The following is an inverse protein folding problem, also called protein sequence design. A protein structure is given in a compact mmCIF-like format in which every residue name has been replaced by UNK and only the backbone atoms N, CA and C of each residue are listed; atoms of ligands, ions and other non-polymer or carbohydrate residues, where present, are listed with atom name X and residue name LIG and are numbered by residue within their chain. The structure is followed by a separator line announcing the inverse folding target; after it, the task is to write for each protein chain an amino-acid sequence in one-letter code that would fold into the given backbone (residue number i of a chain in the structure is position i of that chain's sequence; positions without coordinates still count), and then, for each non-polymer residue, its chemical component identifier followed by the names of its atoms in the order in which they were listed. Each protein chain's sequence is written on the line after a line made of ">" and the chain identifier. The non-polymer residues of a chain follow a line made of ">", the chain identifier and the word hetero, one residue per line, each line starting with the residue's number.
data_IF_764591153232
#
_entry.id   IF_764591153232
#
_cell.length_a   1.000
_cell.length_b   1.000
_cell.length_c   1.000
_cell.angle_alpha   90.00
_cell.angle_beta   90.00
_cell.angle_gamma   90.00
#
_symmetry.space_group_name_H-M   'P 1'
#
loop_
_entity.id
_entity.type
_entity.pdbx_description
1 polymer ?
#
# COMPACT_ATOMS: atom_id res chain seq x y z
N UNK A 1 16.71 -49.46 -35.74
CA UNK A 1 17.75 -48.69 -34.65
C UNK A 1 17.58 -47.20 -35.35
N UNK A 2 17.18 -46.46 -34.27
CA UNK A 2 16.21 -45.21 -35.20
C UNK A 2 15.66 -44.06 -34.40
N UNK A 3 16.59 -43.61 -33.10
CA UNK A 3 16.32 -42.45 -32.40
C UNK A 3 14.60 -41.78 -32.26
N UNK A 4 14.85 -42.49 -30.23
CA UNK A 4 14.18 -41.35 -29.40
C UNK A 4 14.20 -40.54 -29.55
N UNK A 5 13.36 -39.71 -30.41
CA UNK A 5 13.55 -38.04 -29.98
C UNK A 5 12.28 -38.09 -28.72
N UNK A 6 12.99 -37.05 -27.83
CA UNK A 6 12.23 -36.90 -26.41
C UNK A 6 11.32 -35.52 -26.79
N UNK A 7 10.30 -35.95 -27.21
CA UNK A 7 8.99 -34.62 -27.33
C UNK A 7 9.52 -34.17 -26.33
N UNK A 8 9.95 -33.24 -26.58
CA UNK A 8 9.76 -31.87 -24.98
C UNK A 8 7.88 -31.82 -25.31
N UNK A 9 7.33 -32.50 -23.70
CA UNK A 9 6.21 -32.22 -23.77
C UNK A 9 5.74 -30.96 -23.55
N UNK A 10 5.36 -30.31 -24.19
CA UNK A 10 4.75 -28.75 -24.20
C UNK A 10 3.28 -29.15 -23.32
N UNK A 11 3.95 -28.89 -21.76
CA UNK A 11 2.75 -28.63 -20.56
C UNK A 11 1.81 -28.37 -21.19
N UNK A 12 0.80 -28.10 -21.61
CA UNK A 12 -0.57 -27.71 -22.13
C UNK A 12 -1.02 -26.83 -20.96
N UNK A 13 -0.87 -27.49 -19.69
CA UNK A 13 -1.21 -26.78 -17.98
C UNK A 13 -0.33 -25.44 -18.34
N UNK A 14 1.42 -25.31 -19.00
CA UNK A 14 2.12 -24.09 -18.99
C UNK A 14 1.78 -22.91 -19.11
N UNK A 15 0.41 -23.11 -20.01
CA UNK A 15 -0.28 -21.79 -20.67
C UNK A 15 -1.52 -21.39 -20.66
N UNK A 16 -1.83 -21.50 -19.08
CA UNK A 16 -3.23 -20.67 -18.40
C UNK A 16 -3.20 -19.21 -18.19
N UNK A 17 -3.32 -18.85 -19.57
CA UNK A 17 -3.04 -17.05 -19.41
C UNK A 17 -4.12 -16.65 -18.47
N UNK A 18 -4.57 -15.96 -17.99
CA UNK A 18 -5.30 -15.25 -16.32
C UNK A 18 -6.05 -13.69 -17.28
N UNK A 19 -7.58 -14.63 -17.21
CA UNK A 19 -8.68 -13.83 -17.57
C UNK A 19 -9.27 -13.26 -16.91
N UNK A 20 -8.88 -12.68 -15.76
CA UNK A 20 -9.79 -11.90 -14.88
C UNK A 20 -10.54 -10.67 -15.07
N UNK A 21 -11.45 -10.32 -14.32
CA UNK A 21 -12.45 -9.09 -14.65
C UNK A 21 -12.11 -8.03 -13.95
N UNK A 22 -11.37 -8.02 -12.63
CA UNK A 22 -11.40 -6.33 -11.76
C UNK A 22 -10.35 -7.28 -10.94
N UNK A 23 -8.94 -5.94 -11.60
CA UNK A 23 -8.34 -5.72 -10.85
C UNK A 23 -7.49 -5.81 -9.08
N UNK A 24 -6.40 -6.01 -8.91
CA UNK A 24 -6.44 -5.84 -7.23
C UNK A 24 -5.48 -4.58 -7.16
N UNK A 25 -6.31 -3.68 -6.58
CA UNK A 25 -5.64 -2.37 -6.20
C UNK A 25 -5.87 -1.94 -4.73
N UNK A 26 -5.07 -1.25 -4.71
CA UNK A 26 -5.12 -0.23 -3.59
C UNK A 26 -5.46 1.41 -3.55
N UNK A 27 -6.21 1.45 -1.90
CA UNK A 27 -7.03 3.21 -2.86
C UNK A 27 -6.47 4.34 -2.79
N UNK A 28 -4.72 4.23 -2.82
CA UNK A 28 -4.39 5.18 -3.26
C UNK A 28 -3.82 5.25 -4.65
N UNK A 29 -3.83 3.74 -5.19
CA UNK A 29 -3.94 3.93 -6.60
C UNK A 29 -5.01 4.22 -7.86
N UNK A 30 -6.06 3.60 -6.38
CA UNK A 30 -7.64 4.46 -7.37
C UNK A 30 -7.88 5.48 -7.42
N UNK A 31 -7.83 6.15 -6.55
CA UNK A 31 -7.40 7.45 -6.52
C UNK A 31 -8.76 8.16 -5.32
N UNK A 32 -8.98 9.24 -5.60
CA UNK A 32 -9.88 9.93 -4.43
C UNK A 32 -11.49 9.70 -4.85
N UNK A 33 -11.50 9.68 -6.00
CA UNK A 33 -13.17 9.85 -6.56
C UNK A 33 -13.80 8.21 -6.71
N UNK A 34 -14.72 8.02 -5.96
CA UNK A 34 -15.80 6.73 -6.05
C UNK A 34 -15.49 6.21 -7.40
N UNK A 35 -16.01 7.20 -8.13
CA UNK A 35 -16.83 6.38 -9.26
C UNK A 35 -15.41 6.71 -10.60
N UNK A 36 -14.73 5.15 -10.84
CA UNK A 36 -13.43 5.13 -11.55
C UNK A 36 -13.62 4.82 -12.96
N UNK A 37 -13.73 5.44 -14.07
CA UNK A 37 -13.47 4.76 -15.50
C UNK A 37 -12.34 3.92 -15.69
N UNK A 38 -12.71 2.68 -16.02
CA UNK A 38 -11.67 1.56 -16.38
C UNK A 38 -11.26 1.14 -17.76
N UNK A 39 -10.49 1.07 -18.40
CA UNK A 39 -10.39 0.58 -19.69
C UNK A 39 -10.17 -0.94 -19.30
N UNK A 40 -9.96 -2.33 -20.38
CA UNK A 40 -9.54 -3.54 -19.79
C UNK A 40 -8.99 -4.05 -21.28
N UNK A 41 -7.89 -4.37 -21.68
CA UNK A 41 -7.22 -5.14 -22.44
C UNK A 41 -7.11 -6.19 -22.40
N UNK A 42 -7.35 -7.09 -22.90
CA UNK A 42 -7.17 -8.83 -22.82
C UNK A 42 -5.43 -8.59 -23.29
N UNK A 43 -4.69 -9.32 -22.33
CA UNK A 43 -2.94 -9.71 -22.67
C UNK A 43 -2.66 -8.47 -23.45
N UNK A 44 -2.82 -7.47 -23.05
CA UNK A 44 -2.16 -6.28 -23.55
C UNK A 44 -0.80 -5.96 -23.33
N UNK A 45 -0.06 -6.38 -21.97
CA UNK A 45 1.29 -6.43 -21.33
C UNK A 45 1.41 -7.34 -20.68
N UNK A 46 3.03 -7.65 -20.74
CA UNK A 46 3.62 -8.44 -20.10
C UNK A 46 4.02 -8.37 -18.63
N UNK A 47 3.61 -9.30 -17.85
CA UNK A 47 4.26 -9.05 -16.31
C UNK A 47 5.67 -8.67 -16.10
N UNK A 48 5.80 -7.14 -15.18
CA UNK A 48 7.26 -7.09 -14.83
C UNK A 48 8.12 -8.30 -14.32
N UNK A 49 7.18 -9.06 -13.43
CA UNK A 49 7.87 -9.91 -12.57
C UNK A 49 8.18 -11.62 -13.48
N UNK A 50 7.14 -12.27 -13.86
CA UNK A 50 6.96 -13.14 -14.50
C UNK A 50 6.92 -13.34 -15.54
N UNK A 51 6.97 -12.37 -17.09
CA UNK A 51 7.24 -12.15 -18.31
C UNK A 51 5.53 -12.90 -18.72
N UNK A 52 4.71 -12.81 -18.04
CA UNK A 52 3.47 -13.72 -18.87
C UNK A 52 2.71 -12.45 -19.63
N UNK A 53 1.91 -12.91 -20.39
CA UNK A 53 0.50 -11.67 -20.30
C UNK A 53 -0.10 -11.75 -19.74
N UNK A 54 -0.77 -10.71 -19.45
CA UNK A 54 -1.84 -10.95 -18.81
C UNK A 54 -2.62 -9.43 -19.29
N UNK A 55 -4.28 -9.66 -18.36
CA UNK A 55 -5.33 -8.18 -18.84
C UNK A 55 -4.80 -7.23 -17.79
N UNK A 56 -4.72 -6.46 -18.91
CA UNK A 56 -4.29 -4.82 -18.07
C UNK A 56 -5.03 -3.71 -18.60
N UNK A 57 -5.01 -3.27 -16.97
CA UNK A 57 -6.12 -2.29 -16.52
C UNK A 57 -5.71 -0.96 -16.77
N UNK A 58 -6.11 0.12 -16.91
CA UNK A 58 -5.66 1.38 -17.60
C UNK A 58 -7.20 2.31 -17.27
N UNK A 59 -6.75 3.39 -16.20
CA UNK A 59 -7.88 3.76 -15.94
C UNK A 59 -7.07 5.28 -15.02
N UNK A 60 -7.28 6.82 -14.62
CA UNK A 60 -7.43 7.89 -14.52
C UNK A 60 -8.09 8.17 -12.64
N UNK A 61 -7.01 8.26 -12.02
CA UNK A 61 -7.12 8.03 -10.51
C UNK A 61 -8.08 9.29 -9.95
N UNK A 62 -7.58 10.74 -10.99
CA UNK A 62 -8.08 12.42 -10.40
C UNK A 62 -7.79 12.91 -11.91
N UNK A 63 -8.10 14.10 -10.94
CA UNK A 63 -8.02 15.19 -12.59
C UNK A 63 -6.58 15.62 -12.98
N UNK A 64 -5.46 16.11 -12.06
CA UNK A 64 -4.12 16.21 -12.75
C UNK A 64 -3.26 14.62 -12.10
N UNK A 65 -3.76 13.81 -12.15
CA UNK A 65 -3.24 12.38 -12.10
C UNK A 65 -3.22 12.11 -13.46
N UNK A 66 -2.18 11.10 -13.68
CA UNK A 66 -1.58 10.60 -14.36
C UNK A 66 -2.36 9.35 -15.06
N UNK A 67 -2.75 8.73 -16.29
CA UNK A 67 -3.36 7.44 -16.60
C UNK A 67 -2.20 6.69 -15.54
N UNK A 68 -2.90 5.57 -14.50
CA UNK A 68 -2.46 4.62 -14.39
C UNK A 68 -2.71 3.02 -15.41
N UNK A 69 -1.74 2.09 -14.89
CA UNK A 69 -1.92 0.90 -15.41
C UNK A 69 -1.47 -0.25 -14.66
N UNK A 70 -2.02 -1.70 -14.65
CA UNK A 70 -1.76 -2.70 -13.57
C UNK A 70 -0.21 -2.85 -14.22
N UNK A 71 0.83 -3.21 -13.84
CA UNK A 71 2.23 -3.64 -14.08
C UNK A 71 2.84 -4.86 -13.96
N UNK A 72 1.79 -5.68 -13.04
CA UNK A 72 2.01 -6.99 -12.77
C UNK A 72 0.78 -8.02 -12.53
N UNK A 73 0.73 -9.09 -13.10
CA UNK A 73 -0.26 -9.93 -13.39
C UNK A 73 -0.80 -10.56 -11.52
N UNK A 74 -1.98 -11.11 -11.42
CA UNK A 74 -3.47 -11.23 -10.27
C UNK A 74 -2.45 -12.17 -9.55
N UNK A 75 -1.79 -13.68 -10.34
CA UNK A 75 -0.69 -14.35 -9.78
C UNK A 75 -0.11 -13.71 -8.94
N UNK A 76 0.40 -13.22 -9.42
CA UNK A 76 1.74 -12.38 -8.84
C UNK A 76 1.89 -11.47 -7.51
N UNK A 77 0.59 -10.75 -7.82
CA UNK A 77 -0.56 -9.91 -6.87
C UNK A 77 -0.74 -10.90 -5.45
N UNK A 78 -1.51 -11.55 -5.81
CA UNK A 78 -2.35 -12.40 -4.84
C UNK A 78 -1.40 -13.47 -4.25
N UNK A 79 -0.34 -13.96 -4.59
CA UNK A 79 0.91 -14.57 -3.62
C UNK A 79 1.54 -13.97 -3.07
N UNK A 80 1.66 -12.73 -2.84
CA UNK A 80 2.80 -11.79 -2.33
C UNK A 80 1.49 -10.61 -1.43
N UNK A 81 0.33 -11.02 -2.26
CA UNK A 81 -0.81 -9.67 -1.22
C UNK A 81 -0.46 -8.38 -1.53
N UNK A 82 0.24 -8.09 -3.05
CA UNK A 82 0.19 -6.45 -3.24
C UNK A 82 -0.61 -6.00 -4.69
N UNK A 83 -0.56 -4.80 -4.35
CA UNK A 83 -1.07 -3.79 -5.09
C UNK A 83 -0.65 -4.55 -6.75
N UNK A 84 -1.43 -4.34 -7.23
CA UNK A 84 -1.11 -4.88 -9.33
C UNK A 84 -0.17 -3.66 -9.54
N UNK A 85 -0.03 -2.60 -9.18
CA UNK A 85 0.44 -0.93 -9.67
C UNK A 85 1.58 -0.73 -8.91
N UNK A 86 1.09 -0.24 -7.72
CA UNK A 86 2.38 0.09 -6.38
C UNK A 86 3.06 -1.02 -5.65
N UNK A 87 3.27 -2.26 -6.20
CA UNK A 87 3.61 -3.67 -5.62
C UNK A 87 4.15 -3.34 -4.07
N UNK A 88 2.79 -2.53 -3.43
CA UNK A 88 3.10 -2.31 -2.06
C UNK A 88 1.97 -3.25 -1.52
N UNK A 89 1.72 -3.75 -0.28
CA UNK A 89 0.96 -4.66 0.40
C UNK A 89 -0.52 -4.00 0.61
N UNK A 90 -1.18 -4.84 0.15
CA UNK A 90 -2.81 -4.78 0.17
C UNK A 90 -3.65 -3.84 1.58
N UNK A 91 -3.22 -4.54 3.08
CA UNK A 91 -3.51 -4.32 4.13
C UNK A 91 -2.96 -3.31 4.90
N UNK A 92 -1.47 -3.41 4.84
CA UNK A 92 -0.53 -2.31 5.60
C UNK A 92 -0.05 -1.14 4.70
N UNK A 93 -0.14 -1.16 2.65
CA UNK A 93 0.46 -0.33 2.46
C UNK A 93 1.90 0.36 2.48
N UNK A 94 2.57 -1.03 2.73
CA UNK A 94 4.03 -0.68 3.00
C UNK A 94 5.04 -1.91 2.05
N UNK A 95 6.19 -1.16 1.85
CA UNK A 95 6.83 -2.42 0.82
C UNK A 95 6.97 -3.39 1.70
N UNK A 96 7.06 -4.36 0.55
CA UNK A 96 7.11 -5.83 1.14
C UNK A 96 8.03 -6.29 1.81
N UNK A 97 9.27 -5.94 1.46
CA UNK A 97 10.76 -6.42 2.64
C UNK A 97 10.26 -5.97 4.00
N UNK A 98 10.05 -4.37 4.22
CA UNK A 98 9.52 -4.36 6.08
C UNK A 98 8.76 -4.67 6.28
N UNK A 99 7.27 -5.22 5.55
CA UNK A 99 6.00 -6.46 5.79
C UNK A 99 7.44 -7.60 6.46
N UNK A 100 7.27 -8.63 5.82
CA UNK A 100 8.32 -9.36 5.69
C UNK A 100 9.29 -10.21 6.62
N UNK A 101 10.10 -8.81 6.86
CA UNK A 101 11.14 -8.47 8.16
C UNK A 101 10.38 -8.20 9.05
N UNK A 102 9.32 -7.57 9.21
CA UNK A 102 8.23 -7.60 10.32
C UNK A 102 7.69 -8.99 11.34
N UNK A 103 7.29 -9.30 10.21
CA UNK A 103 6.63 -10.68 10.47
C UNK A 103 8.05 -11.69 10.92
N UNK A 104 8.98 -12.05 9.94
CA UNK A 104 9.71 -12.74 10.71
C UNK A 104 10.56 -12.47 12.23
N UNK A 105 10.46 -11.10 12.48
CA UNK A 105 10.79 -10.98 13.93
C UNK A 105 9.91 -11.22 15.19
N UNK A 106 8.67 -11.13 14.73
CA UNK A 106 7.46 -11.35 15.99
C UNK A 106 7.08 -13.06 15.80
N UNK A 107 7.11 -13.75 15.10
CA UNK A 107 6.96 -14.97 14.81
C UNK A 107 8.51 -15.87 14.71
N UNK A 108 9.07 -15.72 15.87
CA UNK A 108 10.26 -16.51 16.52
C UNK A 108 11.14 -17.26 15.40
N UNK A 109 11.61 -16.20 14.44
CA UNK A 109 12.96 -16.24 13.04
C UNK A 109 12.39 -17.22 12.34
N UNK A 110 10.80 -17.80 12.73
CA UNK A 110 10.43 -18.97 11.20
C UNK A 110 10.29 -18.01 9.84
N UNK A 111 11.02 -17.92 9.31
CA UNK A 111 11.41 -17.82 7.95
C UNK A 111 10.14 -18.27 6.39
N UNK A 112 8.92 -19.16 7.38
CA UNK A 112 8.28 -19.55 7.00
C UNK A 112 6.72 -19.13 6.49
N UNK A 113 6.83 -17.96 6.92
CA UNK A 113 5.50 -17.44 6.81
C UNK A 113 5.62 -16.00 5.15
N UNK A 114 7.06 -16.02 5.10
CA UNK A 114 7.64 -14.90 4.08
C UNK A 114 7.40 -15.86 3.27
N UNK A 115 6.04 -15.72 2.43
CA UNK A 115 6.07 -16.61 0.96
C UNK A 115 7.31 -16.59 -0.22
N UNK A 116 8.42 -16.82 0.10
CA UNK A 116 9.75 -16.60 -0.71
C UNK A 116 9.59 -17.62 -2.11
N UNK A 117 9.16 -16.68 -3.32
CA UNK A 117 9.15 -16.57 -4.24
C UNK A 117 10.18 -17.11 -5.15
N UNK A 118 10.23 -18.20 -6.04
CA UNK A 118 11.69 -18.88 -6.67
C UNK A 118 11.87 -17.53 -7.41
N UNK A 119 13.10 -17.29 -7.76
CA UNK A 119 13.95 -16.37 -8.96
C UNK A 119 13.67 -17.33 -10.46
N UNK A 120 13.94 -18.58 -10.07
CA UNK A 120 14.35 -18.99 -11.64
C UNK A 120 12.91 -19.58 -12.16
N UNK A 121 12.74 -19.20 -13.45
CA UNK A 121 11.27 -19.57 -14.44
C UNK A 121 10.63 -20.73 -13.97
N UNK A 122 10.95 -21.88 -14.01
CA UNK A 122 10.42 -23.14 -14.20
C UNK A 122 9.88 -23.19 -12.68
N UNK A 123 10.98 -23.23 -11.43
CA UNK A 123 10.33 -23.10 -10.38
C UNK A 123 9.57 -22.23 -9.80
N UNK A 124 9.40 -20.92 -10.41
CA UNK A 124 8.54 -19.96 -10.23
C UNK A 124 6.95 -20.19 -10.74
N UNK A 125 7.28 -20.89 -11.90
CA UNK A 125 6.13 -21.21 -13.03
C UNK A 125 5.10 -22.11 -11.83
N UNK A 126 6.39 -23.54 -11.54
CA UNK A 126 5.70 -24.68 -10.43
C UNK A 126 5.01 -24.41 -9.46
N UNK A 127 5.66 -23.01 -8.86
CA UNK A 127 5.48 -22.40 -7.16
C UNK A 127 4.30 -22.01 -7.67
N UNK A 128 3.82 -20.94 -8.79
CA UNK A 128 2.70 -19.89 -8.85
C UNK A 128 1.12 -20.80 -9.42
N UNK A 129 1.76 -21.85 -9.63
CA UNK A 129 0.31 -22.99 -10.46
C UNK A 129 -0.05 -23.60 -8.96
N UNK A 130 0.76 -24.65 -8.37
CA UNK A 130 0.82 -24.45 -6.73
C UNK A 130 0.14 -23.91 -5.98
N UNK A 131 0.15 -22.68 -6.03
CA UNK A 131 -0.17 -21.54 -4.56
C UNK A 131 -1.70 -21.15 -5.90
N UNK A 132 -1.94 -21.05 -7.08
CA UNK A 132 -3.34 -20.86 -7.35
C UNK A 132 -3.97 -21.98 -7.16
N UNK A 133 -3.95 -23.32 -7.42
CA UNK A 133 -4.61 -24.40 -7.19
C UNK A 133 -5.28 -24.32 -5.07
N UNK A 134 -3.67 -24.18 -4.27
CA UNK A 134 -4.18 -23.95 -3.09
C UNK A 134 -5.26 -22.94 -2.70
N UNK A 135 -5.08 -21.88 -3.86
CA UNK A 135 -6.11 -20.57 -3.47
C UNK A 135 -7.58 -21.17 -3.52
N UNK A 136 -7.55 -21.88 -5.03
CA UNK A 136 -9.13 -22.29 -5.69
C UNK A 136 -9.94 -23.45 -3.86
N UNK A 137 -8.78 -24.16 -3.96
CA UNK A 137 -9.15 -25.50 -3.30
C UNK A 137 -9.37 -24.95 -1.63
N UNK A 138 -8.67 -24.27 -0.72
CA UNK A 138 -8.96 -24.01 0.19
C UNK A 138 -9.50 -22.52 0.73
N UNK A 139 -10.07 -21.71 -0.64
CA UNK A 139 -10.75 -20.53 -0.35
C UNK A 139 -9.55 -19.40 0.59
N UNK A 140 -8.82 -19.35 1.27
CA UNK A 140 -7.63 -19.05 2.22
C UNK A 140 -7.28 -17.69 1.70
N UNK A 141 -8.06 -16.30 1.40
CA UNK A 141 -7.39 -15.40 1.52
C UNK A 141 -5.68 -15.13 1.92
N UNK A 142 -5.33 -15.49 0.84
CA UNK A 142 -3.51 -15.48 0.98
C UNK A 142 -2.69 -16.02 2.19
N UNK A 143 -1.90 -17.01 2.73
CA UNK A 143 -1.24 -17.30 3.66
C UNK A 143 -0.76 -16.06 5.07
N UNK A 144 -0.43 -15.30 4.37
CA UNK A 144 -0.66 -13.94 5.59
C UNK A 144 -1.74 -13.92 6.24
N UNK A 145 -3.11 -14.38 6.00
CA UNK A 145 -3.94 -14.25 7.08
C UNK A 145 -4.44 -14.60 7.56
N UNK A 146 -2.96 -15.36 8.60
CA UNK A 146 -2.66 -15.83 9.92
C UNK A 146 -1.82 -15.13 10.77
N UNK A 147 -1.36 -13.87 10.77
CA UNK A 147 -0.56 -13.39 11.28
C UNK A 147 -0.69 -12.88 12.76
N UNK A 148 0.03 -13.16 13.85
CA UNK A 148 0.06 -12.61 14.63
C UNK A 148 -0.28 -11.69 15.82
N UNK A 149 -1.16 -11.59 16.55
CA UNK A 149 -1.72 -10.33 16.70
C UNK A 149 -0.54 -9.21 17.04
N UNK A 150 0.50 -9.58 17.65
CA UNK A 150 1.62 -8.64 17.54
C UNK A 150 2.32 -8.10 16.61
N UNK A 151 2.24 -9.01 15.46
CA UNK A 151 2.94 -8.48 14.61
C UNK A 151 1.93 -7.22 13.61
N UNK A 152 0.13 -7.52 13.55
CA UNK A 152 -0.34 -6.90 13.15
C UNK A 152 -0.02 -5.13 13.87
N UNK A 153 0.06 -5.49 15.15
CA UNK A 153 0.04 -4.24 15.77
C UNK A 153 1.21 -3.58 15.53
N UNK A 154 2.38 -3.81 15.15
CA UNK A 154 3.85 -3.40 14.87
C UNK A 154 3.55 -2.95 13.23
N UNK A 155 3.19 -3.71 12.50
CA UNK A 155 2.94 -3.11 11.12
C UNK A 155 2.03 -1.99 11.08
N UNK A 156 1.03 -2.14 11.71
CA UNK A 156 -0.17 -0.97 11.67
C UNK A 156 0.63 0.38 12.35
N UNK A 157 1.27 0.00 13.35
CA UNK A 157 2.12 1.45 13.94
C UNK A 157 3.12 2.04 12.40
N UNK A 158 3.67 1.28 11.56
CA UNK A 158 4.63 1.84 10.54
C UNK A 158 3.55 1.94 9.44
N UNK A 159 2.27 1.45 9.18
CA UNK A 159 1.22 1.70 8.22
C UNK A 159 0.72 3.48 8.15
N UNK A 160 0.37 4.16 6.46
CA UNK A 160 0.04 5.36 6.65
C UNK A 160 -1.13 5.42 7.05
N UNK A 161 -1.80 6.35 7.90
CA UNK A 161 -3.32 6.49 7.92
C UNK A 161 -3.98 6.95 7.15
N UNK A 162 -3.29 8.28 6.05
CA UNK A 162 -3.67 8.68 4.92
C UNK A 162 -3.19 8.35 4.09
N UNK A 163 -3.89 8.12 2.40
CA UNK A 163 -4.00 7.83 1.00
C UNK A 163 -2.81 8.91 0.46
N UNK A 164 -1.75 8.17 -0.23
CA UNK A 164 -0.27 9.44 -0.28
C UNK A 164 -0.51 9.64 -2.08
N UNK A 165 -1.43 10.05 -2.32
CA UNK A 165 -1.89 10.86 -3.87
C UNK A 165 -0.98 11.43 -4.39
N UNK A 166 0.51 12.07 -3.79
CA UNK A 166 1.42 12.54 -4.61
C UNK A 166 2.09 11.32 -5.71
N UNK A 167 2.02 9.71 -5.54
CA UNK A 167 2.45 9.26 -6.24
C UNK A 167 1.89 9.01 -7.48
N UNK A 168 0.32 9.81 -7.71
CA UNK A 168 -0.83 9.12 -9.02
C UNK A 168 0.33 10.97 -9.68
N UNK A 169 0.46 11.73 -9.29
CA UNK A 169 0.84 12.80 -10.33
C UNK A 169 1.28 12.32 -11.34
N UNK A 170 1.59 13.68 -12.07
CA UNK A 170 2.09 13.17 -13.81
C UNK A 170 3.80 13.05 -13.64
N UNK A 171 4.37 12.22 -14.70
CA UNK A 171 6.44 12.37 -14.51
C UNK A 171 6.18 13.70 -14.55
N UNK A 172 7.93 13.84 -14.62
CA UNK A 172 8.17 15.18 -15.12
C UNK A 172 8.39 15.45 -16.04
N UNK A 173 8.28 16.57 -16.94
CA UNK A 173 8.61 17.17 -18.13
C UNK A 173 10.10 16.68 -18.46
N UNK A 174 10.52 16.17 -19.48
CA UNK A 174 12.01 16.15 -19.57
C UNK A 174 12.48 17.29 -20.81
N UNK A 175 11.28 17.93 -20.86
CA UNK A 175 11.67 18.74 -21.99
C UNK A 175 12.12 20.21 -20.88
N UNK A 176 11.33 20.19 -19.88
CA UNK A 176 11.04 21.43 -19.11
C UNK A 176 12.57 21.71 -18.44
N UNK A 177 12.80 19.88 -18.21
CA UNK A 177 14.18 20.20 -16.85
C UNK A 177 15.19 20.36 -17.95
N UNK A 178 15.02 20.56 -19.84
CA UNK A 178 16.03 20.71 -20.64
C UNK A 178 15.91 22.64 -20.23
N UNK A 179 14.96 23.12 -20.40
CA UNK A 179 14.54 24.35 -20.69
C UNK A 179 14.06 24.84 -21.88
N UNK A 180 13.66 23.83 -22.89
CA UNK A 180 13.05 23.56 -23.91
C UNK A 180 10.90 23.21 -23.98
N UNK A 181 10.59 23.50 -22.72
CA UNK A 181 9.36 23.01 -22.84
C UNK A 181 8.06 24.37 -23.29
N UNK A 182 7.73 24.24 -25.04
CA UNK A 182 7.12 25.23 -25.15
C UNK A 182 5.51 25.09 -25.12
N UNK A 183 5.06 24.59 -24.04
CA UNK A 183 3.91 23.72 -23.46
C UNK A 183 3.10 24.81 -22.42
N UNK A 184 4.57 25.67 -22.00
CA UNK A 184 3.59 26.18 -21.13
C UNK A 184 3.01 25.51 -19.56
N UNK A 185 1.49 25.94 -19.01
CA UNK A 185 1.07 26.01 -18.22
C UNK A 185 0.06 24.72 -18.65
N UNK A 186 -0.13 24.43 -19.60
CA UNK A 186 -1.39 22.95 -20.69
C UNK A 186 -0.03 21.94 -20.60
N UNK A 187 1.00 21.74 -20.54
CA UNK A 187 2.14 21.19 -19.90
C UNK A 187 1.16 19.65 -19.42
N UNK A 188 1.07 18.37 -20.16
CA UNK A 188 0.50 17.12 -19.13
C UNK A 188 0.80 16.74 -18.07
N UNK A 189 2.68 17.02 -18.82
CA UNK A 189 3.42 16.81 -17.43
C UNK A 189 3.76 17.81 -16.10
N UNK A 190 4.55 17.07 -15.08
CA UNK A 190 5.15 18.61 -14.02
C UNK A 190 6.42 18.62 -14.49
N UNK A 191 6.33 20.40 -14.11
CA UNK A 191 7.28 21.79 -14.25
C UNK A 191 7.86 21.56 -12.73
N UNK A 192 8.42 20.73 -12.58
CA UNK A 192 9.49 20.67 -11.00
C UNK A 192 10.90 19.59 -11.68
N UNK A 193 12.09 19.94 -10.67
CA UNK A 193 13.00 19.44 -11.09
C UNK A 193 13.45 18.50 -10.87
N UNK A 194 13.43 17.49 -11.64
CA UNK A 194 13.84 16.08 -10.77
C UNK A 194 15.18 16.29 -9.60
N UNK A 195 14.48 15.36 -8.87
CA UNK A 195 15.68 14.86 -7.62
C UNK A 195 16.87 14.15 -8.66
N UNK A 196 17.97 14.54 -7.74
CA UNK A 196 19.37 14.18 -7.60
C UNK A 196 19.42 12.58 -8.33
N UNK A 197 20.39 12.55 -8.71
CA UNK A 197 20.62 11.29 -9.81
C UNK A 197 20.94 10.50 -8.22
N UNK A 198 21.86 10.29 -7.59
CA UNK A 198 22.84 10.50 -6.41
C UNK A 198 22.16 10.08 -5.05
N UNK A 199 20.71 10.38 -5.18
CA UNK A 199 20.12 9.83 -4.23
C UNK A 199 19.83 8.61 -4.33
N UNK A 200 19.86 7.42 -3.22
CA UNK A 200 19.75 6.44 -3.20
C UNK A 200 17.82 5.77 -3.61
N UNK A 201 17.23 7.21 -3.26
CA UNK A 201 15.76 6.21 -3.03
C UNK A 201 15.75 6.84 -5.03
N UNK A 202 16.83 7.01 -6.17
CA UNK A 202 16.20 7.22 -7.64
C UNK A 202 16.22 6.02 -8.19
N UNK A 203 16.98 4.90 -8.15
CA UNK A 203 17.25 3.93 -8.70
C UNK A 203 16.38 2.72 -7.58
N UNK A 204 14.62 2.66 -8.14
CA UNK A 204 13.75 1.67 -7.70
C UNK A 204 13.63 0.36 -9.06
N UNK A 205 14.06 -0.44 -8.89
CA UNK A 205 13.34 -1.50 -9.60
C UNK A 205 11.91 -2.21 -9.05
N UNK A 206 10.86 -2.89 -10.43
CA UNK A 206 10.03 -3.48 -9.86
C UNK A 206 10.42 -4.49 -8.84
N UNK A 207 11.42 -5.41 -9.52
CA UNK A 207 11.93 -6.91 -9.15
C UNK A 207 12.09 -6.76 -7.70
N UNK A 208 13.22 -5.65 -7.73
CA UNK A 208 13.59 -6.01 -6.21
C UNK A 208 12.67 -5.74 -5.23
N UNK A 209 11.32 -4.67 -5.69
CA UNK A 209 10.78 -4.33 -4.69
C UNK A 209 9.84 -5.43 -4.31
N UNK A 210 9.68 -6.06 -5.74
CA UNK A 210 8.37 -7.48 -5.56
C UNK A 210 9.34 -8.47 -4.41
N UNK A 211 10.54 -8.91 -4.49
CA UNK A 211 10.84 -9.73 -4.06
C UNK A 211 11.38 -9.22 -2.58
N UNK A 212 11.32 -7.83 -2.57
CA UNK A 212 12.04 -7.88 -0.89
C UNK A 212 13.44 -7.21 -0.69
N UNK A 213 14.31 -7.48 -2.02
CA UNK A 213 15.61 -7.69 -1.63
C UNK A 213 16.16 -6.08 -2.17
N UNK A 214 16.83 -5.85 -1.12
CA UNK A 214 17.39 -4.18 -1.66
C UNK A 214 16.10 -2.79 -2.21
N UNK A 215 15.39 -2.62 -1.67
CA UNK A 215 14.35 -1.56 -1.75
C UNK A 215 14.83 -0.78 -0.58
N UNK A 216 15.56 0.18 -1.06
CA UNK A 216 16.17 1.59 -0.44
C UNK A 216 14.65 2.39 0.08
N UNK A 217 13.67 2.46 -0.44
CA UNK A 217 12.53 3.15 0.98
C UNK A 217 12.68 2.18 1.97
N UNK A 218 12.42 0.40 2.13
CA UNK A 218 12.42 -0.21 3.06
C UNK A 218 13.44 0.04 4.08
N UNK A 219 14.79 0.24 3.21
CA UNK A 219 15.64 0.20 4.00
C UNK A 219 15.70 1.41 5.21
N UNK A 220 15.30 2.58 4.33
CA UNK A 220 15.25 4.28 5.12
C UNK A 220 13.96 3.94 6.58
N UNK A 221 13.07 2.92 6.05
CA UNK A 221 12.06 2.62 7.02
C UNK A 221 12.27 1.74 8.29
N UNK A 222 13.65 0.79 7.75
CA UNK A 222 13.47 -0.05 8.94
C UNK A 222 14.58 0.72 9.59
N UNK A 223 15.81 1.43 8.88
CA UNK A 223 16.40 2.06 9.71
C UNK A 223 16.17 3.40 10.79
N UNK A 224 15.29 3.86 10.06
CA UNK A 224 14.46 4.87 10.87
C UNK A 224 13.72 4.41 12.06
N UNK A 225 13.24 3.22 12.30
CA UNK A 225 12.98 2.58 13.56
C UNK A 225 14.33 2.16 14.50
N UNK A 226 15.02 1.64 13.73
CA UNK A 226 16.45 1.44 14.45
C UNK A 226 16.80 2.63 15.39
N UNK A 227 16.80 3.35 14.42
CA UNK A 227 17.46 4.99 15.43
C UNK A 227 16.23 5.08 16.71
N UNK A 228 15.05 5.26 16.04
CA UNK A 228 13.75 5.61 17.21
C UNK A 228 13.58 4.60 18.77
N UNK A 229 14.48 3.20 17.70
CA UNK A 229 14.31 2.56 19.51
C UNK A 229 15.92 2.92 20.08
N UNK A 230 16.83 2.78 19.71
CA UNK A 230 18.01 3.67 20.63
C UNK A 230 17.90 4.81 21.16
N UNK A 231 17.43 5.62 20.22
CA UNK A 231 16.70 6.60 21.42
C UNK A 231 15.82 6.66 21.98
N UNK A 232 14.85 5.44 22.43
CA UNK A 232 13.90 4.87 23.26
C UNK A 232 15.07 4.48 24.62
N UNK A 233 15.88 3.73 24.26
CA UNK A 233 16.45 2.80 24.94
C UNK A 233 17.86 3.21 25.60
N UNK A 234 18.43 4.26 25.10
CA UNK A 234 19.27 5.18 25.80
C UNK A 234 18.87 6.13 26.66
N UNK A 235 17.65 6.38 26.78
CA UNK A 235 16.84 7.52 28.13
C UNK A 235 16.64 6.40 29.08
N UNK A 236 17.53 6.51 30.18
CA UNK A 236 16.98 5.89 31.43
C UNK A 236 15.35 6.04 31.89
N UNK A 237 14.79 5.02 31.91
CA UNK A 237 13.20 4.95 32.30
C UNK A 237 13.56 5.93 33.30
N UNK A 238 13.35 7.34 33.56
CA UNK A 238 12.97 7.67 35.09
C UNK A 238 12.06 6.61 35.87
N UNK A 239 11.65 7.12 37.32
CA UNK A 239 10.97 5.78 37.84
C UNK A 239 9.52 6.67 37.83
N UNK A 240 8.39 5.99 37.75
CA UNK A 240 7.51 6.39 37.41
C UNK A 240 6.84 7.50 38.51
N UNK A 241 6.39 8.53 38.03
CA UNK A 241 5.64 9.92 38.77
C UNK A 241 5.23 9.32 39.83
N UNK A 242 5.86 9.78 41.41
CA UNK A 242 5.15 9.68 42.15
C UNK A 242 3.99 10.59 42.21
N UNK A 243 2.60 10.29 42.69
CA UNK A 243 1.33 11.02 42.73
C UNK A 243 1.66 11.51 43.95
N UNK A 244 2.67 12.92 44.24
CA UNK A 244 2.17 14.00 44.94
C UNK A 244 2.72 15.21 44.23
N UNK A 245 1.79 16.17 44.18
CA UNK A 245 2.23 17.62 44.55
C UNK A 245 1.01 18.13 42.91
N UNK A 246 -0.11 17.83 43.59
CA UNK A 246 -1.48 18.92 43.23
C UNK A 246 -1.05 20.53 43.52
N UNK A 247 -0.37 21.09 42.76
CA UNK A 247 -0.26 22.23 42.89
C UNK A 247 -1.95 23.13 42.68
N UNK A 248 -1.88 23.52 43.99
CA UNK A 248 -3.29 24.61 43.81
C UNK A 248 -3.65 25.39 43.00
N UNK A 249 -4.53 26.16 42.33
CA UNK A 249 -4.74 26.80 41.17
C UNK A 249 -4.82 28.48 41.96
N UNK A 250 -3.80 29.48 41.61
CA UNK A 250 -3.52 30.76 41.98
C UNK A 250 -4.89 31.48 42.47
N UNK A 251 -5.33 31.73 43.51
CA UNK A 251 -7.01 32.63 44.03
C UNK A 251 -6.87 34.10 42.30
N UNK A 252 -8.06 33.59 42.17
CA UNK A 252 -8.53 35.16 41.28
C UNK A 252 -8.74 36.36 42.63
N UNK A 253 -8.69 37.49 41.74
CA UNK A 253 -9.23 38.71 42.61
C UNK A 253 -10.40 39.02 42.38
N UNK A 254 -10.60 40.38 43.95
CA UNK A 254 -12.22 39.80 44.07
C UNK A 254 -13.41 40.49 43.45
N UNK A 255 -14.23 40.27 43.33
CA UNK A 255 -15.24 40.94 42.48
C UNK A 255 -15.80 41.11 41.01
N UNK A 256 -15.36 39.62 40.54
CA UNK A 256 -16.19 39.14 38.92
C UNK A 256 -16.89 37.97 39.42
N UNK A 257 -18.14 37.93 39.49
CA UNK A 257 -18.50 36.11 39.10
C UNK A 257 -18.21 35.69 37.52
N UNK A 258 -17.94 34.35 37.56
CA UNK A 258 -17.77 33.99 36.22
C UNK A 258 -19.03 33.76 35.52
N UNK A 259 -19.33 33.72 34.39
CA UNK A 259 -20.37 32.95 33.93
C UNK A 259 -21.32 31.94 33.62
N UNK A 260 -22.19 31.72 34.46
CA UNK A 260 -22.61 30.26 33.94
C UNK A 260 -22.63 29.69 32.68
N UNK A 261 -22.45 28.17 32.84
CA UNK A 261 -22.65 28.49 31.29
C UNK A 261 -24.05 27.83 30.58
N UNK A 262 -24.37 28.08 29.26
CA UNK A 262 -25.57 28.32 29.16
C UNK A 262 -26.43 26.75 29.15
N UNK A 263 -27.54 26.40 29.96
CA UNK A 263 -28.46 25.13 29.89
C UNK A 263 -29.00 24.69 28.37
N UNK A 264 -29.18 23.67 28.66
CA UNK A 264 -29.74 22.89 27.69
C UNK A 264 -31.24 23.31 27.19
N UNK A 265 -31.36 23.54 25.83
CA UNK A 265 -32.72 24.23 25.01
C UNK A 265 -33.67 22.78 24.94
N UNK A 266 -34.84 23.98 25.84
CA UNK A 266 -35.87 23.30 26.14
C UNK A 266 -36.31 22.75 25.00
N UNK A 267 -37.26 21.36 25.04
CA UNK A 267 -37.78 20.42 24.03
C UNK A 267 -39.29 21.07 23.46
N UNK A 268 -39.42 21.67 22.62
CA UNK A 268 -40.85 22.03 22.28
C UNK A 268 -41.49 20.58 22.41
N UNK A 269 -42.38 20.68 23.21
CA UNK A 269 -43.83 20.21 23.22
C UNK A 269 -44.85 20.66 22.40
N UNK A 270 -45.32 20.58 21.30
CA UNK A 270 -46.57 20.92 20.44
C UNK A 270 -47.76 19.72 20.99
N UNK A 271 -48.40 20.75 22.01
CA UNK A 271 -49.62 20.41 22.16
C UNK A 271 -50.68 20.80 21.22
N UNK A 272 -51.55 20.10 20.45
CA UNK A 272 -52.92 20.53 19.61
C UNK A 272 -53.59 21.28 20.96
N UNK A 273 -54.28 22.32 20.01
CA UNK A 273 -55.83 22.50 20.42
C UNK A 273 -55.91 23.82 19.19
N UNK A 274 -57.82 23.44 18.93
CA UNK A 274 -58.64 23.48 17.94
C UNK A 274 -59.24 25.15 17.93
N UNK A 275 -60.00 25.23 17.21
CA UNK A 275 -61.69 25.77 16.58
C UNK A 275 -61.30 27.48 16.60
N UNK A 276 -62.32 28.34 15.34
CA UNK A 276 -62.69 28.76 15.14
C UNK A 276 -62.73 30.33 14.19
N UNK A 277 -62.69 30.14 13.66
CA UNK A 277 -64.01 30.77 12.35
C UNK A 277 -64.31 32.44 12.25
N UNK A 278 -64.13 32.91 11.26
CA UNK A 278 -64.57 33.68 10.22
C UNK A 278 -64.74 33.52 8.67
#
# INVERSE_FOLDING_TARGET
>A
MGERGFAIKADATKTAWESEEFPLLCESCLGENPYVRMMKEAYGSACKVCARPFTVFRWKPGKRARYKKTEVCQTCARMKNVCQTCVLDLQYHLPVQVRDAVLAKEEGGGAELAVNVPESDANREWFSQQHSRMLEQEGAVSAYGKTSDSANSALLRMARREPYYKRNRAHLCSFYARGECNRGDECPYLHEMPRDKDDPLAKQNIKDRFYGKNDPVAAKMLGGQKKNQQRRDGKPRGPPPTPEGASKPKPLPPGKKPPLPPGPRPTAVKETEEETKA
#
